data_IF_864211155434
#
_entry.id   IF_864211155434
#
_cell.length_a   1.000
_cell.length_b   1.000
_cell.length_c   1.000
_cell.angle_alpha   90.00
_cell.angle_beta   90.00
_cell.angle_gamma   90.00
#
_symmetry.space_group_name_H-M   'P 1'
#
loop_
_entity.id
_entity.type
_entity.pdbx_description
1 polymer ?
#
# COMPACT_ATOMS: atom_id res chain seq x y z
N UNK A 1 15.76 -26.26 17.20
CA UNK A 1 15.95 -27.18 16.01
C UNK A 1 15.05 -26.62 15.11
N UNK A 2 15.38 -25.58 13.72
CA UNK A 2 14.60 -25.94 12.74
C UNK A 2 14.47 -26.43 11.90
N UNK A 3 12.91 -27.10 11.40
CA UNK A 3 13.05 -28.26 11.25
C UNK A 3 12.98 -28.41 9.52
N UNK A 4 12.96 -27.26 8.62
CA UNK A 4 12.97 -27.02 7.17
C UNK A 4 13.99 -26.13 6.67
N UNK A 5 15.23 -26.29 7.24
CA UNK A 5 16.01 -24.70 7.27
C UNK A 5 15.99 -24.82 5.48
N UNK A 6 16.29 -25.93 4.93
CA UNK A 6 16.26 -25.80 3.38
C UNK A 6 15.65 -25.56 2.22
N UNK A 7 14.54 -25.90 2.51
CA UNK A 7 13.29 -25.53 2.29
C UNK A 7 12.63 -23.79 2.25
N UNK A 8 13.14 -23.38 3.46
CA UNK A 8 13.37 -21.80 3.97
C UNK A 8 14.38 -20.86 3.22
N UNK A 9 15.58 -21.03 3.29
CA UNK A 9 16.46 -21.02 1.99
C UNK A 9 16.44 -20.63 0.90
N UNK A 10 15.28 -21.68 -0.13
CA UNK A 10 15.11 -21.62 -1.26
C UNK A 10 14.13 -20.99 -1.15
N UNK A 11 12.65 -21.02 -0.51
CA UNK A 11 11.65 -20.09 -0.80
C UNK A 11 11.11 -18.98 -0.54
N UNK A 12 12.12 -18.45 0.17
CA UNK A 12 12.25 -17.01 0.62
C UNK A 12 13.15 -15.82 -0.27
N UNK A 13 13.47 -16.78 -1.42
CA UNK A 13 14.34 -15.93 -2.56
C UNK A 13 12.97 -15.72 -3.73
N UNK A 14 12.36 -16.85 -3.68
CA UNK A 14 10.95 -16.74 -4.75
C UNK A 14 10.17 -15.76 -4.99
N UNK A 15 9.33 -15.07 -5.67
CA UNK A 15 8.52 -14.25 -5.66
C UNK A 15 7.16 -14.39 -4.78
N UNK A 16 7.21 -15.29 -4.55
CA UNK A 16 5.84 -16.09 -3.48
C UNK A 16 6.05 -15.88 -2.08
N UNK A 17 7.19 -16.29 -1.94
CA UNK A 17 8.38 -15.78 -0.22
C UNK A 17 8.48 -14.59 -0.29
N UNK A 18 8.92 -13.63 -1.46
CA UNK A 18 9.14 -12.36 -1.07
C UNK A 18 7.62 -11.18 -1.48
N UNK A 19 6.39 -12.41 -1.35
CA UNK A 19 5.08 -11.70 -1.78
C UNK A 19 4.53 -10.63 -0.41
N UNK A 20 4.93 -10.81 0.51
CA UNK A 20 4.67 -10.18 1.51
C UNK A 20 5.49 -9.10 2.13
N UNK A 21 5.95 -7.74 2.34
CA UNK A 21 7.26 -6.51 2.58
C UNK A 21 6.37 -5.34 2.88
N UNK A 22 6.87 -4.78 4.02
CA UNK A 22 7.22 -3.19 4.44
C UNK A 22 6.99 -2.45 3.23
N UNK A 23 5.91 -1.67 3.48
CA UNK A 23 5.80 -0.33 2.38
C UNK A 23 6.25 0.74 2.40
N UNK A 24 7.69 0.27 1.87
CA UNK A 24 8.67 1.53 1.57
C UNK A 24 8.91 1.80 0.26
N UNK A 25 9.22 2.98 -0.29
CA UNK A 25 9.48 2.93 -1.73
C UNK A 25 9.80 1.98 -3.02
N UNK A 26 11.55 1.36 -2.23
CA UNK A 26 12.37 0.36 -2.79
C UNK A 26 11.09 -0.51 -3.46
N UNK A 27 10.19 -1.13 -2.49
CA UNK A 27 9.48 -2.07 -2.48
C UNK A 27 8.31 -1.95 -3.50
N UNK A 28 7.73 -0.43 -3.56
CA UNK A 28 6.34 -0.43 -4.38
C UNK A 28 6.77 -0.08 -6.08
N UNK A 29 5.97 -0.98 -6.61
CA UNK A 29 5.88 -0.59 -8.30
C UNK A 29 4.84 0.22 -8.71
N UNK A 30 3.94 0.89 -7.51
CA UNK A 30 2.89 1.71 -7.87
C UNK A 30 3.56 3.31 -8.10
N UNK A 31 2.63 3.50 -9.50
CA UNK A 31 2.83 5.14 -9.69
C UNK A 31 2.08 6.00 -9.00
N UNK A 32 2.68 7.28 -8.36
CA UNK A 32 1.94 8.29 -7.67
C UNK A 32 1.76 9.62 -8.78
N UNK A 33 2.01 9.51 -9.78
CA UNK A 33 1.58 10.70 -10.45
C UNK A 33 -0.05 10.80 -11.06
N UNK A 34 -0.65 9.77 -11.01
CA UNK A 34 -2.01 9.70 -11.33
C UNK A 34 -2.89 9.10 -10.39
N UNK A 35 -2.07 9.41 -8.91
CA UNK A 35 -2.90 8.06 -8.38
C UNK A 35 -4.31 9.09 -7.41
N UNK A 36 -4.57 9.52 -8.08
CA UNK A 36 -6.17 10.38 -7.93
C UNK A 36 -7.76 9.45 -8.27
N UNK A 37 -8.37 9.06 -7.33
CA UNK A 37 -9.77 8.62 -7.52
C UNK A 37 -10.51 9.17 -6.86
N UNK A 38 -11.98 9.27 -8.02
CA UNK A 38 -13.10 9.57 -7.25
C UNK A 38 -13.93 8.77 -6.97
N UNK A 39 -14.69 8.07 -5.82
CA UNK A 39 -15.30 6.87 -6.07
C UNK A 39 -16.84 7.88 -5.72
N UNK A 40 -17.74 7.75 -6.92
CA UNK A 40 -19.00 8.81 -6.85
C UNK A 40 -20.27 8.32 -5.78
N UNK A 41 -19.79 7.04 -5.59
CA UNK A 41 -21.12 6.32 -4.79
C UNK A 41 -21.10 7.22 -3.71
N UNK A 42 -19.68 6.87 -2.97
CA UNK A 42 -19.71 7.31 -1.29
C UNK A 42 -18.88 9.10 -0.95
N UNK A 43 -19.07 9.51 -2.07
CA UNK A 43 -18.31 10.83 -2.59
C UNK A 43 -16.82 10.69 -1.67
N UNK A 44 -16.37 10.29 -1.95
CA UNK A 44 -14.99 10.16 -1.49
C UNK A 44 -13.61 10.42 -2.54
N UNK A 45 -12.44 11.11 -2.38
CA UNK A 45 -11.63 11.07 -3.08
C UNK A 45 -10.41 10.62 -2.08
N UNK A 46 -9.43 10.02 -2.76
CA UNK A 46 -8.40 9.32 -2.80
C UNK A 46 -7.34 9.89 -3.78
N UNK A 47 -6.43 10.05 -2.84
CA UNK A 47 -5.20 10.03 -3.26
C UNK A 47 -3.94 9.40 -2.62
N UNK A 48 -2.86 8.44 -3.35
CA UNK A 48 -1.59 7.75 -2.72
C UNK A 48 -0.82 8.87 -3.51
N UNK A 49 0.25 8.92 -2.14
CA UNK A 49 1.84 9.60 -2.53
C UNK A 49 2.62 9.23 -1.98
N UNK A 50 3.30 9.27 -1.80
CA UNK A 50 4.64 9.12 -1.15
C UNK A 50 5.70 10.16 -0.25
N UNK A 51 6.06 9.82 0.62
CA UNK A 51 6.26 11.05 1.69
C UNK A 51 7.37 10.74 2.06
N UNK A 52 8.69 11.25 2.05
CA UNK A 52 10.00 10.54 1.78
C UNK A 52 10.03 8.95 1.81
N UNK A 53 9.99 7.80 2.21
CA UNK A 53 10.25 6.45 2.13
C UNK A 53 8.72 5.81 2.71
N UNK A 54 8.16 6.83 2.73
CA UNK A 54 6.29 5.99 3.11
C UNK A 54 5.33 6.49 1.89
N UNK A 55 4.84 5.18 2.43
CA UNK A 55 3.38 5.32 0.99
C UNK A 55 1.87 6.00 2.03
N UNK A 56 1.54 6.59 1.82
CA UNK A 56 0.34 7.25 2.27
C UNK A 56 -0.99 7.26 1.52
N UNK A 57 -2.26 7.05 1.63
CA UNK A 57 -3.25 7.37 1.37
C UNK A 57 -3.95 8.16 1.43
N UNK A 58 -4.50 9.68 1.05
CA UNK A 58 -5.28 10.59 1.76
C UNK A 58 -6.93 10.56 1.04
N UNK A 59 -7.79 10.38 1.84
CA UNK A 59 -8.86 10.19 1.66
C UNK A 59 -9.64 11.18 2.44
N UNK A 60 -10.44 11.59 1.45
CA UNK A 60 -11.31 13.04 1.69
C UNK A 60 -12.36 13.07 1.40
N UNK A 61 -13.22 14.25 1.28
CA UNK A 61 -14.42 14.66 0.99
C UNK A 61 -14.48 16.57 0.97
N UNK A 62 -14.95 17.19 0.27
CA UNK A 62 -15.21 18.49 -0.28
C UNK A 62 -16.79 18.39 -0.23
N UNK A 63 -17.04 20.06 0.17
CA UNK A 63 -18.09 20.84 -0.19
C UNK A 63 -17.88 22.05 -0.84
N UNK A 64 -17.82 21.96 -1.88
CA UNK A 64 -17.98 22.87 -2.69
C UNK A 64 -16.28 23.36 -3.04
N UNK A 65 -15.55 24.29 -2.06
CA UNK A 65 -14.18 24.61 -1.80
C UNK A 65 -13.72 24.42 -0.48
N UNK A 66 -14.24 23.75 0.26
CA UNK A 66 -13.73 23.04 1.69
C UNK A 66 -14.00 21.81 2.12
N UNK A 67 -12.77 21.14 3.18
CA UNK A 67 -12.41 19.87 3.18
C UNK A 67 -13.28 19.69 4.19
N UNK A 68 -14.77 19.08 4.17
CA UNK A 68 -15.59 18.35 5.36
C UNK A 68 -14.78 17.26 5.82
N UNK A 69 -14.11 16.04 5.13
CA UNK A 69 -13.33 15.05 5.70
C UNK A 69 -12.06 14.83 5.07
N UNK A 70 -10.96 14.69 5.94
CA UNK A 70 -9.71 14.48 5.49
C UNK A 70 -9.66 12.72 6.35
N UNK A 71 -8.77 12.22 6.17
CA UNK A 71 -8.42 11.45 6.76
C UNK A 71 -7.14 10.80 6.20
N UNK A 72 -5.89 10.78 6.55
CA UNK A 72 -4.18 10.36 6.23
C UNK A 72 -3.91 8.70 6.53
N UNK A 73 -3.90 7.92 5.45
CA UNK A 73 -3.67 6.70 6.31
C UNK A 73 -2.30 6.10 5.66
N UNK A 74 -1.45 5.94 6.61
CA UNK A 74 -0.37 5.28 6.04
C UNK A 74 0.05 3.52 5.80
N UNK A 75 0.49 3.36 4.64
CA UNK A 75 0.27 2.16 4.47
C UNK A 75 1.63 1.38 5.02
N UNK A 76 1.20 0.11 5.44
CA UNK A 76 2.19 -0.70 6.49
C UNK A 76 2.70 -1.86 5.56
N UNK A 77 1.92 -2.33 4.56
CA UNK A 77 2.52 -3.67 4.10
C UNK A 77 2.11 -3.43 2.51
N UNK A 78 2.70 -3.76 0.92
CA UNK A 78 2.65 -4.25 0.32
C UNK A 78 2.66 -5.79 -0.37
N UNK A 79 1.50 -6.31 -0.67
CA UNK A 79 0.92 -7.52 -0.90
C UNK A 79 1.28 -7.87 -2.23
N UNK A 80 1.90 -8.84 -2.97
CA UNK A 80 1.98 -8.98 -4.19
C UNK A 80 3.51 -9.40 -5.03
N UNK A 81 3.69 -9.96 -6.00
CA UNK A 81 4.79 -10.47 -6.54
C UNK A 81 5.41 -9.37 -7.46
N UNK A 82 4.51 -8.36 -7.50
CA UNK A 82 4.84 -6.89 -8.38
C UNK A 82 4.53 -6.63 -10.30
N UNK A 83 4.36 -8.18 -9.92
CA UNK A 83 3.98 -8.87 -11.72
C UNK A 83 2.45 -8.66 -11.99
N UNK A 84 1.87 -9.46 -11.51
CA UNK A 84 0.24 -9.72 -11.01
C UNK A 84 -0.56 -8.69 -10.19
N UNK A 85 -0.09 -8.26 -9.18
CA UNK A 85 -0.41 -7.68 -7.87
C UNK A 85 0.26 -6.83 -7.54
N UNK A 86 -0.09 -5.68 -7.00
CA UNK A 86 0.43 -4.80 -6.17
C UNK A 86 -0.60 -4.15 -5.35
N UNK A 87 -0.71 -4.82 -3.98
CA UNK A 87 -1.92 -4.06 -3.09
C UNK A 87 -1.25 -3.28 -2.05
N UNK A 88 -1.64 -2.86 -1.83
CA UNK A 88 -1.26 -2.03 -0.68
C UNK A 88 -1.90 -1.78 0.83
N UNK A 89 -2.16 -2.08 1.81
CA UNK A 89 -2.48 -2.18 3.26
C UNK A 89 -1.88 -1.61 4.50
N UNK A 90 -2.82 -1.05 5.01
CA UNK A 90 -2.79 -0.50 6.20
C UNK A 90 -3.37 -1.29 7.37
N UNK A 91 -2.62 -1.00 8.79
CA UNK A 91 -3.13 -2.24 9.70
C UNK A 91 -4.42 -0.88 10.52
N UNK A 92 -5.18 -1.55 11.00
CA UNK A 92 -6.08 -0.67 12.01
C UNK A 92 -6.20 -1.93 13.46
N UNK A 93 -5.91 -1.41 14.31
CA UNK A 93 -6.29 -1.95 15.80
C UNK A 93 -5.10 -3.65 15.94
N UNK A 94 -4.61 -3.68 14.80
CA UNK A 94 -4.28 -5.01 15.46
C UNK A 94 -4.58 -6.71 15.11
#
# INVERSE_FOLDING_TARGET
MLCHQNIYNTFIHTGMGKSLRWAVRSNSAADFKYANIYDKYSDFHYTAFLKNDSIYIKEYRMNNHDTIFLMLKKIDYIIGSGHHTNSHLYNING
#
